data_IF_593484999130
#
_entry.id   IF_593484999130
#
_cell.length_a   1.000
_cell.length_b   1.000
_cell.length_c   1.000
_cell.angle_alpha   90.00
_cell.angle_beta   90.00
_cell.angle_gamma   90.00
#
_symmetry.space_group_name_H-M   'P 1'
#
loop_
_entity.id
_entity.type
_entity.pdbx_description
1 polymer ?
#
# COMPACT_ATOMS: atom_id res chain seq x y z
N UNK A 1 21.28 16.82 2.21
CA UNK A 1 20.92 17.29 3.74
C UNK A 1 19.68 16.22 4.88
N UNK A 2 20.88 15.95 5.88
CA UNK A 2 20.28 14.70 6.58
C UNK A 2 19.23 15.25 7.11
N UNK A 3 17.99 14.52 6.81
CA UNK A 3 16.60 14.37 7.19
C UNK A 3 16.17 13.50 8.64
N UNK A 4 17.01 13.95 9.61
CA UNK A 4 16.94 12.98 10.98
C UNK A 4 15.32 12.87 11.33
N UNK A 5 14.16 14.10 11.39
CA UNK A 5 13.10 13.88 11.32
C UNK A 5 12.54 12.57 10.69
N UNK A 6 12.52 12.41 9.32
CA UNK A 6 12.15 11.56 8.64
C UNK A 6 12.68 10.40 8.78
N UNK A 7 13.78 10.31 9.17
CA UNK A 7 14.73 8.56 9.71
C UNK A 7 13.92 8.08 11.10
N UNK A 8 13.60 9.72 11.77
CA UNK A 8 12.89 8.97 13.21
C UNK A 8 11.66 8.36 13.06
N UNK A 9 10.99 9.62 12.36
CA UNK A 9 9.52 8.94 12.06
C UNK A 9 9.52 7.61 11.30
N UNK A 10 10.35 7.41 10.02
CA UNK A 10 10.35 5.78 9.75
C UNK A 10 10.26 4.66 10.58
N UNK A 11 11.46 5.14 11.82
CA UNK A 11 11.92 3.83 12.96
C UNK A 11 10.60 3.77 13.91
N UNK A 12 10.49 4.86 14.07
CA UNK A 12 9.40 4.67 15.50
C UNK A 12 7.84 4.37 14.85
N UNK A 13 7.59 4.98 13.59
CA UNK A 13 6.29 4.61 13.44
C UNK A 13 6.14 3.75 12.22
N UNK A 14 7.07 3.29 11.16
CA UNK A 14 6.70 2.46 10.18
C UNK A 14 7.03 1.29 10.71
N UNK A 15 8.74 1.05 11.43
CA UNK A 15 8.86 -0.19 12.12
C UNK A 15 7.92 -0.84 12.92
N UNK A 16 7.32 0.55 14.08
CA UNK A 16 6.28 0.02 14.83
C UNK A 16 4.83 -0.61 13.95
N UNK A 17 4.51 0.12 13.21
CA UNK A 17 3.16 -0.38 12.37
C UNK A 17 3.33 -1.95 11.84
N UNK A 18 4.54 -2.04 11.28
CA UNK A 18 5.07 -3.46 10.55
C UNK A 18 5.28 -4.55 12.31
N UNK A 19 5.14 -4.09 13.09
CA UNK A 19 5.14 -5.24 14.57
C UNK A 19 3.99 -5.25 14.79
N UNK A 20 3.37 -3.94 14.84
CA UNK A 20 1.80 -4.40 15.62
C UNK A 20 1.40 -5.13 14.59
N UNK A 21 0.81 -4.81 13.51
CA UNK A 21 0.27 -5.42 12.14
C UNK A 21 0.87 -6.34 11.58
N UNK A 22 1.68 -7.90 12.25
CA UNK A 22 2.88 -8.86 11.64
C UNK A 22 1.88 -9.73 11.29
N UNK A 23 0.29 -9.86 11.79
CA UNK A 23 -0.63 -10.74 11.57
C UNK A 23 -1.27 -10.11 10.47
N UNK A 24 -1.76 -9.08 10.56
CA UNK A 24 -2.77 -8.61 9.14
C UNK A 24 -2.02 -8.73 7.94
N UNK A 25 -0.28 -8.74 8.04
CA UNK A 25 0.49 -8.12 6.67
C UNK A 25 0.92 -9.75 6.40
N UNK A 26 0.68 -11.46 7.33
CA UNK A 26 0.64 -12.16 6.94
C UNK A 26 -0.50 -12.51 6.60
N UNK A 27 -1.60 -12.31 6.97
CA UNK A 27 -2.51 -12.71 5.95
C UNK A 27 -2.40 -12.44 4.55
N UNK A 28 -2.38 -10.71 4.73
CA UNK A 28 -2.37 -10.48 3.52
C UNK A 28 -1.48 -10.83 2.06
N UNK A 29 0.22 -11.55 2.72
CA UNK A 29 1.05 -11.92 2.09
C UNK A 29 0.38 -13.22 1.63
N UNK A 30 0.06 -14.32 2.53
CA UNK A 30 -0.47 -15.68 1.82
C UNK A 30 -2.06 -15.48 1.20
N UNK A 31 -2.87 -14.85 1.51
CA UNK A 31 -4.28 -14.71 0.93
C UNK A 31 -3.99 -14.12 -0.16
N UNK A 32 -3.19 -12.95 -0.29
CA UNK A 32 -3.52 -11.75 -1.63
C UNK A 32 -2.22 -11.79 -2.02
N UNK A 33 -0.80 -11.75 -1.45
CA UNK A 33 -0.06 -12.06 -2.48
C UNK A 33 0.48 -13.35 -3.08
N UNK A 34 0.24 -14.41 -2.07
CA UNK A 34 0.32 -15.74 -2.98
C UNK A 34 -0.37 -15.77 -4.24
N UNK A 35 -1.72 -15.62 -4.00
CA UNK A 35 -2.89 -15.75 -5.03
C UNK A 35 -2.47 -15.00 -6.23
N UNK A 36 -2.16 -13.67 -5.93
CA UNK A 36 -1.53 -12.62 -6.82
C UNK A 36 -0.23 -13.19 -7.92
N UNK A 37 0.33 -13.87 -7.22
CA UNK A 37 1.50 -13.57 -7.92
C UNK A 37 1.87 -15.83 -8.13
N UNK A 38 1.25 -16.49 -7.40
CA UNK A 38 1.37 -17.96 -7.55
C UNK A 38 0.39 -18.68 -7.45
N UNK A 39 -1.19 -18.59 -8.99
CA UNK A 39 -2.28 -19.69 -8.55
C UNK A 39 -1.81 -20.78 -9.25
N UNK A 40 -1.45 -21.79 -9.00
CA UNK A 40 -1.23 -23.25 -9.77
C UNK A 40 -2.20 -24.07 -9.47
N UNK A 41 -3.18 -24.55 -10.62
CA UNK A 41 -4.74 -25.40 -10.67
C UNK A 41 -3.86 -26.96 -10.32
N UNK A 42 -4.27 -27.65 -9.54
CA UNK A 42 -3.84 -29.23 -9.46
C UNK A 42 -3.94 -30.00 -10.85
N UNK A 43 -3.30 -30.58 -11.56
CA UNK A 43 -3.14 -31.12 -12.73
C UNK A 43 -2.82 -30.22 -14.03
N UNK A 44 -2.04 -30.41 -14.71
CA UNK A 44 -1.93 -29.11 -15.62
C UNK A 44 -1.85 -30.16 -16.92
N UNK A 45 -1.96 -31.67 -16.96
CA UNK A 45 -1.32 -32.27 -18.14
C UNK A 45 -2.04 -31.66 -19.60
N UNK A 46 -3.36 -31.45 -19.36
CA UNK A 46 -4.44 -30.83 -20.74
C UNK A 46 -4.06 -29.98 -20.99
N UNK A 47 -3.13 -29.25 -20.37
CA UNK A 47 -3.26 -27.18 -20.76
C UNK A 47 -2.17 -26.88 -21.95
N UNK A 48 -2.58 -25.96 -22.79
CA UNK A 48 -1.03 -25.45 -22.97
C UNK A 48 -0.43 -24.56 -22.35
N UNK A 49 0.73 -24.08 -22.47
CA UNK A 49 1.81 -23.26 -21.71
C UNK A 49 1.06 -21.67 -21.55
N UNK A 50 0.34 -21.43 -22.74
CA UNK A 50 -0.37 -20.02 -22.78
C UNK A 50 -1.38 -20.03 -21.07
N UNK A 51 -2.28 -20.81 -21.45
CA UNK A 51 -3.58 -21.34 -21.11
C UNK A 51 -3.20 -21.62 -19.26
N UNK A 52 -1.90 -22.25 -19.25
CA UNK A 52 -1.10 -21.88 -17.74
C UNK A 52 -0.84 -21.09 -17.19
N UNK A 53 0.18 -19.96 -17.82
CA UNK A 53 0.29 -18.91 -17.65
C UNK A 53 -1.00 -17.55 -17.09
N UNK A 54 -2.20 -17.72 -18.49
CA UNK A 54 -3.59 -16.99 -17.89
C UNK A 54 -4.07 -17.95 -16.95
N UNK A 55 -3.83 -18.89 -16.53
CA UNK A 55 -4.73 -19.14 -15.52
C UNK A 55 -3.91 -18.75 -14.05
N UNK A 56 -3.07 -19.31 -14.09
CA UNK A 56 -1.66 -18.17 -12.58
C UNK A 56 -1.64 -16.45 -13.12
N UNK A 57 -2.54 -16.04 -13.59
CA UNK A 57 -2.37 -14.17 -13.71
C UNK A 57 -4.05 -13.96 -13.53
N UNK A 58 -4.86 -14.95 -13.58
CA UNK A 58 -6.32 -14.97 -13.46
C UNK A 58 -6.90 -13.95 -12.77
N UNK A 59 -6.78 -13.86 -11.32
CA UNK A 59 -6.66 -13.16 -10.20
C UNK A 59 -6.35 -11.61 -10.63
N UNK A 60 -4.90 -11.59 -11.48
CA UNK A 60 -4.23 -10.20 -11.05
C UNK A 60 -5.07 -9.64 -12.40
N UNK A 61 -5.35 -10.30 -13.51
CA UNK A 61 -6.15 -9.77 -14.86
C UNK A 61 -7.54 -9.50 -14.35
N UNK A 62 -8.20 -10.29 -13.66
CA UNK A 62 -9.27 -9.78 -13.34
C UNK A 62 -9.53 -8.29 -12.68
N UNK A 63 -8.59 -8.43 -11.81
CA UNK A 63 -8.44 -7.12 -11.00
C UNK A 63 -8.17 -5.79 -11.98
N UNK A 64 -7.70 -5.81 -13.34
CA UNK A 64 -7.30 -4.83 -14.13
C UNK A 64 -8.49 -5.16 -15.33
N UNK A 65 -9.23 -6.24 -15.28
CA UNK A 65 -10.18 -6.16 -16.71
C UNK A 65 -11.29 -6.54 -16.38
N UNK A 66 -11.72 -6.34 -15.19
CA UNK A 66 -13.01 -6.62 -15.19
C UNK A 66 -13.61 -5.79 -13.68
N UNK A 67 -14.69 -5.01 -13.69
CA UNK A 67 -15.40 -3.95 -12.72
C UNK A 67 -15.18 -4.30 -11.34
N UNK A 68 -15.49 -5.65 -11.19
CA UNK A 68 -16.32 -6.04 -9.63
C UNK A 68 -14.48 -5.96 -8.91
N UNK A 69 -13.75 -6.33 -9.75
CA UNK A 69 -11.95 -7.09 -9.34
C UNK A 69 -11.65 -5.77 -9.33
N UNK A 70 -11.77 -4.97 -10.30
CA UNK A 70 -10.80 -2.99 -9.67
C UNK A 70 -11.43 -2.58 -8.94
N UNK A 71 -12.92 -2.73 -8.66
CA UNK A 71 -13.39 -2.02 -7.39
C UNK A 71 -13.18 -2.99 -5.70
N UNK A 72 -12.88 -4.09 -6.25
CA UNK A 72 -12.04 -5.34 -4.72
C UNK A 72 -10.73 -4.30 -4.37
N UNK A 73 -9.83 -4.47 -6.25
CA UNK A 73 -8.53 -4.31 -5.08
C UNK A 73 -8.29 -2.79 -4.52
N UNK A 74 -9.23 -1.86 -5.41
CA UNK A 74 -9.40 -0.45 -4.82
C UNK A 74 -9.92 -0.53 -3.91
N UNK A 75 -10.57 -1.17 -2.97
CA UNK A 75 -11.61 -1.17 -1.80
C UNK A 75 -10.66 -1.27 -0.43
N UNK A 76 -9.71 -2.89 -0.83
CA UNK A 76 -8.16 -3.63 -0.43
C UNK A 76 -7.34 -1.71 -0.09
N UNK A 77 -6.78 -1.50 -1.41
CA UNK A 77 -6.45 -0.41 -1.14
C UNK A 77 -6.72 0.80 0.13
N UNK A 78 -7.81 1.21 -0.11
CA UNK A 78 -8.08 2.38 0.63
C UNK A 78 -8.62 1.44 2.06
N UNK A 79 -9.13 0.63 2.12
CA UNK A 79 -9.14 -0.10 3.61
C UNK A 79 -7.96 -0.68 4.24
N UNK A 80 -6.79 -0.64 3.70
CA UNK A 80 -5.75 -0.76 4.26
C UNK A 80 -4.74 0.11 4.65
N UNK A 81 -5.82 1.36 3.45
CA UNK A 81 -4.35 2.85 3.75
C UNK A 81 -5.18 3.59 5.17
N UNK A 82 -6.65 3.15 5.40
CA UNK A 82 -7.60 3.62 6.78
C UNK A 82 -6.53 2.94 7.75
N UNK A 83 -6.54 2.10 7.77
CA UNK A 83 -5.61 1.08 8.77
C UNK A 83 -4.53 1.75 9.35
N UNK A 84 -3.61 2.24 8.52
CA UNK A 84 -1.98 3.27 8.48
C UNK A 84 -2.74 4.23 8.92
N UNK A 85 -4.15 4.99 8.66
CA UNK A 85 -4.59 6.46 8.97
C UNK A 85 -4.73 6.14 10.66
N UNK A 86 -5.63 5.12 11.16
CA UNK A 86 -6.25 4.47 12.52
C UNK A 86 -4.97 4.59 13.80
N UNK A 87 -3.74 3.32 13.05
CA UNK A 87 -2.83 3.35 13.67
C UNK A 87 -1.89 4.41 14.05
N UNK A 88 -1.52 5.72 12.77
CA UNK A 88 -0.75 6.80 13.33
C UNK A 88 -1.39 7.74 13.87
N UNK A 89 -2.87 7.92 13.88
CA UNK A 89 -3.49 8.79 14.83
C UNK A 89 -3.27 8.40 15.96
N UNK A 90 -3.48 6.73 16.38
CA UNK A 90 -2.58 6.34 17.97
C UNK A 90 -1.98 6.66 17.85
N UNK A 91 -0.92 6.39 17.70
CA UNK A 91 0.65 6.07 17.54
C UNK A 91 1.34 7.57 18.06
N UNK A 92 0.38 8.33 17.40
CA UNK A 92 0.78 10.15 17.83
C UNK A 92 0.43 10.84 19.49
N UNK A 93 -0.45 9.81 19.58
CA UNK A 93 -1.24 10.20 20.81
C UNK A 93 -0.45 9.82 22.08
N UNK A 94 0.09 8.83 21.82
CA UNK A 94 0.87 8.27 23.13
C UNK A 94 2.00 8.87 23.13
N UNK A 95 2.50 8.59 24.89
CA UNK A 95 3.44 9.62 25.87
C UNK A 95 5.11 9.30 25.26
N UNK A 96 4.89 8.33 24.90
CA UNK A 96 6.63 8.01 24.57
C UNK A 96 6.92 7.90 23.14
N UNK A 97 5.66 9.01 22.07
CA UNK A 97 6.26 9.65 21.43
C UNK A 97 5.74 10.61 20.89
N UNK A 98 5.21 11.65 21.85
CA UNK A 98 4.68 12.74 21.80
C UNK A 98 5.91 14.02 21.65
N UNK A 99 7.42 13.50 21.33
CA UNK A 99 7.98 14.26 21.43
C UNK A 99 8.48 14.51 19.35
N UNK A 100 8.06 13.37 19.49
CA UNK A 100 7.87 13.13 17.38
C UNK A 100 6.71 14.53 17.01
N UNK A 101 5.38 14.22 17.69
CA UNK A 101 4.68 15.45 17.42
C UNK A 101 4.93 16.91 17.30
N UNK A 102 6.17 17.20 18.82
CA UNK A 102 6.40 18.24 18.32
C UNK A 102 7.06 18.58 17.56
N UNK A 103 8.43 17.75 17.74
CA UNK A 103 9.58 17.89 16.26
C UNK A 103 8.84 17.97 15.39
N UNK A 104 7.72 17.92 14.56
CA UNK A 104 7.20 17.90 13.31
C UNK A 104 6.11 18.90 13.23
N UNK A 105 5.65 19.33 14.24
CA UNK A 105 4.92 20.85 14.22
C UNK A 105 5.58 21.62 14.08
N UNK A 106 7.21 22.06 14.57
CA UNK A 106 8.39 23.07 14.26
C UNK A 106 8.49 22.96 12.96
N UNK A 107 8.32 22.03 11.76
CA UNK A 107 8.63 22.39 10.48
C UNK A 107 7.37 22.76 9.60
N UNK A 108 7.77 23.63 8.80
CA UNK A 108 7.06 24.28 7.46
C UNK A 108 5.69 23.32 7.08
N UNK A 109 4.60 23.54 6.90
CA UNK A 109 3.52 22.75 6.49
C UNK A 109 4.23 21.76 5.13
N UNK A 110 4.62 22.30 4.49
CA UNK A 110 5.17 21.42 3.10
C UNK A 110 6.05 20.24 3.85
N UNK A 111 7.24 20.64 4.40
CA UNK A 111 7.79 19.16 5.12
C UNK A 111 7.40 18.82 5.68
N UNK A 112 6.21 19.15 6.75
CA UNK A 112 5.06 18.05 7.33
C UNK A 112 4.57 16.75 6.44
N UNK A 113 4.45 17.61 5.61
CA UNK A 113 3.20 16.78 4.18
C UNK A 113 4.25 15.87 3.67
N UNK A 114 5.52 16.51 3.42
CA UNK A 114 6.77 15.49 2.79
C UNK A 114 6.76 14.37 3.58
N UNK A 115 7.33 14.58 4.70
CA UNK A 115 8.01 13.60 6.07
C UNK A 115 6.65 12.74 6.17
N UNK A 116 5.54 13.00 5.92
CA UNK A 116 4.51 11.92 6.68
C UNK A 116 3.84 11.06 5.08
N UNK A 117 4.06 12.14 4.29
CA UNK A 117 4.09 10.98 2.59
C UNK A 117 5.01 9.87 2.64
N UNK A 118 6.32 10.07 3.22
CA UNK A 118 7.30 9.37 2.84
C UNK A 118 6.97 7.93 4.14
N UNK A 119 6.99 8.35 5.31
CA UNK A 119 6.23 7.40 6.31
C UNK A 119 5.13 6.38 5.95
N UNK A 120 3.97 7.04 5.26
CA UNK A 120 2.73 6.62 4.62
C UNK A 120 3.16 5.61 3.79
N UNK A 121 4.21 5.80 2.66
CA UNK A 121 4.36 5.28 1.34
C UNK A 121 5.12 4.10 1.78
N UNK A 122 6.24 4.14 2.96
CA UNK A 122 6.72 3.56 3.63
C UNK A 122 6.07 2.18 3.97
N UNK A 123 4.94 2.65 4.71
CA UNK A 123 3.80 1.67 5.65
C UNK A 123 3.02 1.38 4.28
N UNK A 124 2.83 1.61 3.55
CA UNK A 124 2.13 1.49 2.19
C UNK A 124 2.46 0.21 1.17
N UNK A 125 4.02 0.16 1.78
CA UNK A 125 4.51 -0.93 0.43
C UNK A 125 3.70 -2.31 -0.06
N UNK A 126 3.09 -2.90 0.97
CA UNK A 126 2.78 -3.88 0.67
C UNK A 126 1.34 -3.86 -0.69
N UNK A 127 0.97 -2.62 -0.44
CA UNK A 127 -0.38 -2.62 -1.51
C UNK A 127 0.54 -1.87 -2.65
N UNK A 128 1.55 -1.10 -2.12
CA UNK A 128 2.05 -0.29 -3.49
C UNK A 128 2.66 -1.57 -4.31
N UNK A 129 3.31 -2.83 -3.66
CA UNK A 129 4.01 -3.71 -4.51
C UNK A 129 2.58 -4.38 -5.54
N UNK A 130 1.47 -5.18 -4.88
CA UNK A 130 0.65 -5.55 -5.78
C UNK A 130 -0.18 -4.57 -6.53
N UNK A 131 0.00 -3.00 -6.17
CA UNK A 131 -0.60 -2.03 -7.66
C UNK A 131 0.37 -1.67 -8.21
N UNK A 132 1.37 -2.11 -8.47
CA UNK A 132 2.75 -2.18 -9.30
C UNK A 132 2.98 -3.24 -10.33
N UNK A 133 2.71 -4.79 -9.95
CA UNK A 133 2.66 -6.02 -10.37
C UNK A 133 1.38 -5.62 -11.24
N UNK A 134 0.06 -5.52 -11.01
CA UNK A 134 -1.57 -5.43 -11.30
C UNK A 134 -0.88 -3.94 -12.52
N UNK A 135 -0.45 -3.32 -11.90
CA UNK A 135 0.56 -2.67 -13.71
C UNK A 135 0.88 -3.30 -14.31
N UNK A 136 2.05 -3.77 -14.15
CA UNK A 136 2.86 -4.56 -14.85
C UNK A 136 1.56 -5.58 -15.66
N UNK A 137 1.30 -6.12 -15.28
CA UNK A 137 0.68 -7.03 -15.99
C UNK A 137 -0.56 -6.67 -16.71
N UNK A 138 -0.97 -5.94 -16.37
CA UNK A 138 -2.35 -5.07 -17.38
C UNK A 138 -1.42 -4.66 -18.58
N UNK A 139 -0.41 -4.01 -18.38
CA UNK A 139 0.28 -3.45 -19.77
C UNK A 139 0.68 -4.68 -20.67
N UNK A 140 1.29 -5.48 -20.28
CA UNK A 140 1.75 -6.57 -20.80
C UNK A 140 0.59 -7.18 -21.76
N UNK A 141 -0.57 -7.64 -20.96
CA UNK A 141 -2.01 -7.73 -21.84
C UNK A 141 -2.86 -6.96 -22.02
N UNK A 142 -1.52 -5.62 -22.81
CA UNK A 142 -2.70 -4.77 -23.00
C UNK A 142 -4.25 -3.92 -22.75
N UNK A 143 -4.36 -4.43 -21.54
CA UNK A 143 -4.86 -3.18 -20.73
C UNK A 143 -3.65 -2.31 -20.70
N UNK A 144 -4.66 -1.16 -21.04
CA UNK A 144 -3.89 0.53 -20.98
C UNK A 144 -4.60 1.39 -19.70
N UNK A 145 -6.34 1.68 -20.03
CA UNK A 145 -6.25 2.90 -18.88
C UNK A 145 -6.31 2.15 -17.56
N UNK A 146 -7.12 1.21 -17.10
CA UNK A 146 -7.35 1.37 -15.39
C UNK A 146 -5.75 0.45 -15.26
N UNK A 147 -4.58 -0.43 -15.85
CA UNK A 147 -3.30 -0.55 -15.13
C UNK A 147 -2.56 1.34 -14.93
N UNK A 148 -3.21 2.09 -15.41
CA UNK A 148 -2.50 3.61 -15.27
C UNK A 148 -3.24 3.90 -13.86
N UNK A 149 -4.57 4.02 -14.02
CA UNK A 149 -5.48 4.68 -13.13
C UNK A 149 -4.96 4.28 -11.04
N UNK A 150 -4.42 2.72 -11.32
CA UNK A 150 -4.05 1.94 -10.33
C UNK A 150 -2.92 2.91 -9.46
N UNK A 151 -1.58 3.66 -10.17
CA UNK A 151 -0.70 4.04 -9.17
C UNK A 151 -1.44 5.69 -9.20
N UNK A 152 -1.68 5.99 -9.99
CA UNK A 152 -2.45 7.31 -9.55
C UNK A 152 -3.31 7.54 -8.41
N UNK A 153 -4.57 6.72 -8.21
CA UNK A 153 -5.06 6.30 -6.99
C UNK A 153 -4.48 6.12 -5.77
N UNK A 154 -3.02 5.05 -5.67
CA UNK A 154 -2.28 4.83 -4.57
C UNK A 154 -1.42 6.38 -4.02
N UNK A 155 -1.01 6.50 -4.97
CA UNK A 155 -0.39 8.49 -4.61
C UNK A 155 -0.97 9.24 -3.86
N UNK A 156 -2.76 9.30 -4.67
CA UNK A 156 -3.85 10.15 -4.19
C UNK A 156 -3.92 9.57 -2.58
N UNK A 157 -4.70 8.17 -2.51
CA UNK A 157 -4.45 7.60 -0.99
C UNK A 157 -3.36 7.93 -0.08
N UNK A 158 -1.77 7.84 -0.75
CA UNK A 158 -0.90 8.27 0.10
C UNK A 158 -0.59 9.30 0.68
N UNK A 159 -1.03 10.49 -0.63
CA UNK A 159 -1.11 12.48 -0.20
C UNK A 159 -2.05 12.39 0.68
N UNK A 160 -3.49 12.10 0.20
CA UNK A 160 -4.30 12.35 1.19
C UNK A 160 -4.48 11.66 2.78
N UNK A 161 -3.67 10.41 3.15
CA UNK A 161 -3.21 10.29 4.39
C UNK A 161 -2.33 11.12 4.48
N UNK A 162 -1.27 11.44 4.52
CA UNK A 162 -0.31 12.22 4.32
C UNK A 162 -1.16 13.38 5.01
N UNK A 163 -2.01 14.06 4.18
CA UNK A 163 -2.47 15.35 3.82
C UNK A 163 -3.56 15.69 5.77
N UNK A 164 -4.07 14.53 5.94
CA UNK A 164 -4.91 14.03 7.06
C UNK A 164 -4.32 13.92 8.45
N UNK A 165 -3.07 13.24 8.51
CA UNK A 165 -1.85 13.85 9.76
C UNK A 165 -1.41 14.77 9.97
N UNK A 166 -1.20 15.62 8.75
CA UNK A 166 -0.77 17.09 8.67
C UNK A 166 -1.67 17.88 9.51
N UNK A 167 -3.11 17.75 8.94
CA UNK A 167 -3.94 18.30 9.54
C UNK A 167 -4.12 17.73 11.30
N UNK A 168 -4.01 16.73 11.39
CA UNK A 168 -4.19 16.28 12.57
C UNK A 168 -3.09 17.01 13.86
N UNK A 169 -2.10 17.40 13.57
CA UNK A 169 -1.46 17.38 14.64
C UNK A 169 -1.01 19.38 14.38
N UNK A 170 -1.95 19.88 13.74
CA UNK A 170 -1.89 21.53 14.12
C UNK A 170 -2.44 21.73 14.54
#
# INVERSE_FOLDING_TARGET
MKKPVIRVLLKVVASGFYQEHTGLLLALFILIFCNFFYTSVLNQTHLTQQQITLNALKLVLTTVSEPLGVVFLLSLFLLYSVKCGQYVARRVKQVDVQFLAYSITALSWGRQLQAWFVVQLVMSLPIVGLGLFAMLIGFTFGHRLIPLLIPIYLLGLIGSVAGYYTYLLN
#
